data_IF_098848457276
#
_entry.id   IF_098848457276
#
_cell.length_a   1.000
_cell.length_b   1.000
_cell.length_c   1.000
_cell.angle_alpha   90.00
_cell.angle_beta   90.00
_cell.angle_gamma   90.00
#
_symmetry.space_group_name_H-M   'P 1'
#
loop_
_entity.id
_entity.type
_entity.pdbx_description
1 polymer ?
#
# COMPACT_ATOMS: atom_id res chain seq x y z
N UNK A 1 -7.87 -13.20 21.64
CA UNK A 1 -7.50 -12.18 20.60
C UNK A 1 -6.51 -12.79 20.11
N UNK A 2 -6.94 -13.26 18.49
CA UNK A 2 -5.83 -13.21 17.37
C UNK A 2 -5.25 -12.36 17.56
N UNK A 3 -3.71 -12.49 17.48
CA UNK A 3 -2.72 -11.62 17.31
C UNK A 3 -2.12 -12.14 16.28
N UNK A 4 -2.27 -10.94 15.61
CA UNK A 4 -1.55 -11.07 13.35
C UNK A 4 -0.18 -11.30 13.83
N UNK A 5 0.07 -12.54 14.45
CA UNK A 5 1.78 -12.88 14.11
C UNK A 5 2.20 -12.87 12.93
N UNK A 6 1.79 -12.53 11.82
CA UNK A 6 2.23 -12.09 10.62
C UNK A 6 2.47 -10.56 10.46
N UNK A 7 1.86 -9.72 11.59
CA UNK A 7 1.86 -8.24 11.62
C UNK A 7 3.74 -7.86 11.63
N UNK A 8 4.44 -7.56 11.02
CA UNK A 8 5.83 -6.72 11.70
C UNK A 8 5.97 -5.75 12.40
N UNK A 9 4.83 -4.97 13.22
CA UNK A 9 4.41 -4.15 13.99
C UNK A 9 4.66 -4.85 15.68
N UNK A 10 3.59 -6.12 15.70
CA UNK A 10 3.56 -6.72 16.50
C UNK A 10 4.41 -7.50 16.90
N UNK A 11 5.43 -7.96 15.97
CA UNK A 11 6.99 -8.63 16.21
C UNK A 11 7.52 -8.00 16.99
N UNK A 12 8.26 -6.21 16.21
CA UNK A 12 8.60 -5.14 17.02
C UNK A 12 8.21 -4.85 18.11
N UNK A 13 6.94 -4.86 18.85
CA UNK A 13 6.28 -5.28 20.22
C UNK A 13 6.84 -6.05 20.92
N UNK A 14 6.85 -7.64 20.52
CA UNK A 14 7.13 -8.81 21.27
C UNK A 14 8.90 -8.30 21.62
N UNK A 15 9.29 -8.26 20.82
CA UNK A 15 10.49 -8.00 21.02
C UNK A 15 10.89 -6.91 21.90
N UNK A 16 10.29 -5.83 22.28
CA UNK A 16 10.45 -4.70 22.93
C UNK A 16 10.35 -5.38 24.22
N UNK A 17 9.51 -6.60 24.50
CA UNK A 17 8.42 -6.86 25.24
C UNK A 17 9.60 -7.73 26.27
N UNK A 18 10.56 -8.59 25.28
CA UNK A 18 11.45 -9.73 25.49
C UNK A 18 12.73 -9.56 25.89
N UNK A 19 12.73 -8.28 25.80
CA UNK A 19 14.16 -6.98 25.67
C UNK A 19 13.88 -6.33 27.08
N UNK A 20 13.09 -6.16 27.83
CA UNK A 20 12.24 -5.82 28.47
C UNK A 20 12.24 -6.78 29.81
N UNK A 21 12.45 -7.92 29.70
CA UNK A 21 12.71 -8.85 30.59
C UNK A 21 10.75 -9.52 30.74
N UNK A 22 10.44 -9.17 29.62
CA UNK A 22 8.98 -10.25 29.79
C UNK A 22 8.79 -11.19 29.23
N UNK A 23 8.40 -12.52 29.84
CA UNK A 23 8.29 -13.87 28.88
C UNK A 23 7.33 -13.44 28.15
N UNK A 24 8.21 -14.05 26.29
CA UNK A 24 7.45 -13.42 25.49
C UNK A 24 7.29 -15.34 24.72
N UNK A 25 6.42 -16.09 24.78
CA UNK A 25 6.49 -16.99 23.97
C UNK A 25 6.45 -16.89 22.62
N UNK A 26 7.40 -18.02 21.33
CA UNK A 26 7.62 -17.46 20.40
C UNK A 26 6.05 -18.29 19.93
N UNK A 27 5.96 -18.00 18.14
CA UNK A 27 5.40 -18.36 17.50
C UNK A 27 5.42 -20.33 17.48
N UNK A 28 4.71 -20.93 17.75
CA UNK A 28 4.87 -22.63 17.22
C UNK A 28 5.51 -22.69 16.08
N UNK A 29 6.72 -23.13 16.24
CA UNK A 29 7.53 -23.36 14.76
C UNK A 29 8.67 -22.49 14.62
N UNK A 30 8.68 -21.55 15.15
CA UNK A 30 10.05 -20.85 15.46
C UNK A 30 11.19 -21.58 16.43
N UNK A 31 12.46 -21.60 15.30
CA UNK A 31 13.70 -22.45 16.18
C UNK A 31 14.31 -21.00 17.20
N UNK A 32 14.23 -19.80 17.00
CA UNK A 32 15.00 -18.89 17.94
C UNK A 32 13.89 -18.10 18.54
N UNK A 33 14.43 -17.29 19.37
CA UNK A 33 14.25 -16.08 20.14
C UNK A 33 13.90 -14.84 19.57
N UNK A 34 13.59 -13.96 19.95
CA UNK A 34 13.28 -12.66 19.01
C UNK A 34 14.63 -11.45 19.11
N UNK A 35 15.09 -12.11 20.53
CA UNK A 35 16.59 -11.75 20.76
C UNK A 35 17.82 -12.16 19.69
N UNK A 36 17.89 -13.61 19.21
CA UNK A 36 18.85 -13.68 18.67
C UNK A 36 18.39 -13.34 17.25
N UNK A 37 17.67 -12.88 16.79
CA UNK A 37 17.48 -12.45 15.43
C UNK A 37 17.30 -10.99 15.43
N UNK A 38 17.50 -10.09 16.76
CA UNK A 38 18.10 -9.03 16.69
C UNK A 38 19.37 -9.29 16.80
N UNK A 39 20.14 -9.86 17.27
CA UNK A 39 21.33 -9.85 17.61
C UNK A 39 21.81 -9.93 16.01
N UNK A 40 21.77 -11.08 15.46
CA UNK A 40 22.09 -11.44 13.76
C UNK A 40 22.47 -10.11 13.42
N UNK A 41 20.92 -9.36 13.16
CA UNK A 41 20.50 -8.15 12.30
C UNK A 41 21.80 -7.46 12.55
N UNK A 42 21.90 -6.96 13.99
CA UNK A 42 22.86 -6.31 14.50
C UNK A 42 24.24 -6.48 14.39
N UNK A 43 24.57 -7.61 14.01
CA UNK A 43 26.05 -8.34 13.47
C UNK A 43 26.17 -8.15 12.36
N UNK A 44 25.46 -7.86 11.14
CA UNK A 44 25.27 -8.65 9.58
C UNK A 44 25.75 -7.21 9.19
N UNK A 45 26.83 -7.03 8.06
CA UNK A 45 27.17 -6.09 7.21
C UNK A 45 26.33 -6.10 6.19
N UNK A 46 26.01 -7.16 5.51
CA UNK A 46 25.20 -7.67 4.24
C UNK A 46 23.22 -7.37 4.63
N UNK A 47 22.60 -6.29 3.68
CA UNK A 47 21.47 -5.91 4.10
C UNK A 47 20.58 -7.21 3.38
N UNK A 48 20.64 -7.89 2.34
CA UNK A 48 20.54 -9.16 2.04
C UNK A 48 20.24 -10.07 2.84
N UNK A 49 21.36 -10.35 3.58
CA UNK A 49 21.58 -11.60 4.48
C UNK A 49 20.82 -11.32 5.78
N UNK A 50 20.47 -10.14 6.17
CA UNK A 50 19.99 -9.32 7.52
C UNK A 50 18.39 -9.91 7.01
N UNK A 51 18.40 -9.28 5.78
CA UNK A 51 17.03 -9.41 5.43
C UNK A 51 16.15 -10.69 5.43
N UNK A 52 17.05 -11.59 4.69
CA UNK A 52 16.36 -13.05 4.84
C UNK A 52 16.39 -14.03 5.69
N UNK A 53 17.21 -13.37 7.00
CA UNK A 53 17.28 -13.83 8.38
C UNK A 53 16.07 -13.71 9.01
N UNK A 54 15.77 -12.51 9.10
CA UNK A 54 14.44 -11.72 9.79
C UNK A 54 13.43 -12.48 8.70
N UNK A 55 13.24 -12.67 7.95
CA UNK A 55 12.15 -13.17 7.17
C UNK A 55 12.07 -14.59 7.29
N UNK A 56 13.28 -15.39 7.58
CA UNK A 56 13.00 -17.28 7.61
C UNK A 56 12.74 -17.44 9.09
N UNK A 57 13.18 -16.79 10.20
CA UNK A 57 13.00 -17.00 11.45
C UNK A 57 11.67 -16.51 12.29
N UNK A 58 10.79 -15.38 11.10
CA UNK A 58 9.54 -15.11 11.38
C UNK A 58 8.52 -15.46 10.32
N UNK A 59 9.11 -16.34 9.59
CA UNK A 59 7.78 -16.76 8.73
C UNK A 59 7.45 -18.52 9.17
N UNK A 60 5.80 -18.86 9.00
CA UNK A 60 5.87 -20.31 8.65
C UNK A 60 5.38 -20.62 7.60
N UNK A 61 5.54 -21.70 6.94
CA UNK A 61 5.32 -21.69 5.34
C UNK A 61 3.84 -21.21 5.21
N UNK A 62 3.72 -20.44 4.13
CA UNK A 62 2.23 -20.20 3.73
C UNK A 62 1.86 -19.23 4.04
N UNK A 63 2.40 -17.89 4.42
CA UNK A 63 1.58 -16.97 4.37
C UNK A 63 2.11 -15.82 3.52
N UNK A 64 1.23 -14.84 2.97
CA UNK A 64 1.97 -13.99 1.70
C UNK A 64 2.19 -12.66 2.41
N UNK A 65 2.59 -12.67 3.82
CA UNK A 65 3.15 -11.37 4.43
C UNK A 65 4.78 -11.26 4.06
N UNK A 66 5.31 -12.10 3.08
CA UNK A 66 6.66 -11.43 3.00
C UNK A 66 7.59 -10.35 2.17
N UNK A 67 6.87 -9.70 1.50
CA UNK A 67 7.38 -8.65 0.93
C UNK A 67 7.05 -7.48 1.81
N UNK A 68 6.18 -7.41 2.82
CA UNK A 68 5.99 -6.09 4.21
C UNK A 68 6.97 -6.70 5.07
N UNK A 69 7.17 -7.71 5.48
CA UNK A 69 8.43 -8.15 6.50
C UNK A 69 9.35 -7.93 5.88
N UNK A 70 10.54 -8.37 4.51
CA UNK A 70 11.13 -7.38 3.91
C UNK A 70 11.23 -5.75 3.80
N UNK A 71 10.14 -5.05 3.68
CA UNK A 71 10.27 -3.68 3.77
C UNK A 71 10.39 -3.75 5.91
N UNK A 72 9.92 -4.16 6.43
CA UNK A 72 9.82 -4.10 8.00
C UNK A 72 11.05 -4.51 8.18
N UNK A 73 11.88 -5.39 7.97
CA UNK A 73 13.36 -5.66 7.80
C UNK A 73 14.57 -4.93 7.58
N UNK A 74 14.07 -3.77 6.63
CA UNK A 74 15.21 -3.28 5.86
C UNK A 74 14.95 -1.96 6.69
N UNK A 75 13.75 -1.22 7.30
CA UNK A 75 13.34 -0.38 7.93
C UNK A 75 14.14 -0.07 9.80
N UNK A 76 14.27 -1.74 9.64
CA UNK A 76 14.77 -1.85 11.35
C UNK A 76 15.77 -1.84 11.31
N UNK A 77 17.04 -2.32 9.94
CA UNK A 77 18.27 -2.31 10.27
C UNK A 77 18.52 -0.96 10.01
N UNK A 78 17.78 -0.12 9.50
CA UNK A 78 18.14 1.70 9.46
C UNK A 78 17.99 2.34 10.76
N UNK A 79 17.15 1.46 11.57
CA UNK A 79 16.98 2.06 12.85
C UNK A 79 17.85 1.56 13.63
N UNK A 80 18.41 0.02 13.94
CA UNK A 80 19.89 -0.31 14.39
C UNK A 80 20.82 0.13 14.24
N UNK A 81 21.53 0.68 12.82
CA UNK A 81 22.48 1.47 12.55
C UNK A 81 22.38 2.72 13.05
N UNK A 82 21.40 3.61 12.55
CA UNK A 82 21.11 4.57 13.15
C UNK A 82 21.36 5.11 14.85
N UNK A 83 21.16 4.16 15.54
CA UNK A 83 21.22 4.16 17.13
C UNK A 83 22.29 3.05 17.59
N UNK A 84 23.03 2.49 16.93
CA UNK A 84 24.34 2.22 17.12
C UNK A 84 24.44 1.35 18.54
N UNK A 85 23.66 0.42 18.52
CA UNK A 85 23.80 -0.81 19.44
C UNK A 85 23.07 -0.54 21.02
N UNK A 86 22.80 0.86 21.20
CA UNK A 86 22.06 1.30 22.64
C UNK A 86 20.99 1.32 22.92
N UNK A 87 20.94 0.51 24.08
CA UNK A 87 19.46 0.18 24.64
C UNK A 87 18.66 1.88 24.99
N UNK A 88 17.61 1.61 24.22
CA UNK A 88 16.22 1.95 24.75
C UNK A 88 15.55 2.69 23.51
N UNK A 89 14.17 2.24 23.40
CA UNK A 89 12.47 2.85 23.44
C UNK A 89 12.37 3.37 21.69
N UNK A 90 11.80 2.36 21.23
CA UNK A 90 11.31 2.61 20.00
C UNK A 90 9.94 2.93 20.65
N UNK A 91 9.49 3.93 19.89
CA UNK A 91 8.10 4.81 20.14
C UNK A 91 6.90 3.93 20.71
N UNK A 92 6.28 4.63 21.71
CA UNK A 92 5.04 4.29 22.61
C UNK A 92 4.02 4.94 21.55
N UNK A 93 3.02 3.94 21.09
CA UNK A 93 1.97 3.77 20.50
C UNK A 93 1.02 4.42 21.53
N UNK A 94 0.64 5.98 21.19
CA UNK A 94 0.17 6.77 21.74
C UNK A 94 -1.46 6.52 21.65
N UNK A 95 -2.10 5.62 22.32
CA UNK A 95 -3.67 5.86 22.65
C UNK A 95 -4.03 7.33 23.28
N UNK A 96 -4.93 7.79 21.79
CA UNK A 96 -5.39 9.58 22.59
C UNK A 96 -6.82 8.88 21.57
N UNK A 97 -8.25 8.79 22.08
CA UNK A 97 -9.33 8.88 21.72
C UNK A 97 -9.37 10.30 21.49
N UNK A 98 -9.98 10.43 20.27
CA UNK A 98 -10.82 11.82 20.50
C UNK A 98 -11.49 12.14 19.24
N UNK A 99 -13.20 11.65 19.59
CA UNK A 99 -13.79 11.46 18.20
C UNK A 99 -14.23 13.29 18.16
N UNK A 100 -13.98 13.55 16.93
CA UNK A 100 -14.19 14.87 16.08
C UNK A 100 -15.05 14.16 14.96
N UNK A 101 -15.98 14.65 14.94
CA UNK A 101 -17.16 15.17 14.02
C UNK A 101 -16.93 14.42 12.63
N UNK A 102 -18.42 13.78 12.09
CA UNK A 102 -18.62 13.42 10.52
C UNK A 102 -18.71 14.44 10.19
N UNK A 103 -18.11 14.74 8.77
CA UNK A 103 -17.67 15.76 7.69
C UNK A 103 -18.02 14.78 6.74
N UNK A 104 -18.83 14.73 6.19
CA UNK A 104 -19.25 14.68 4.44
C UNK A 104 -19.15 15.45 3.81
N UNK A 105 -17.50 14.30 3.02
CA UNK A 105 -16.79 15.76 2.27
C UNK A 105 -17.87 15.85 1.03
N UNK A 106 -17.94 17.41 0.53
CA UNK A 106 -18.50 17.58 -1.03
C UNK A 106 -17.56 16.68 -1.62
N UNK A 107 -17.79 16.19 -2.52
CA UNK A 107 -17.05 15.96 -3.88
C UNK A 107 -16.78 16.64 -4.72
N UNK A 108 -15.49 16.73 -5.44
CA UNK A 108 -14.66 17.53 -6.10
C UNK A 108 -15.11 17.07 -7.37
N UNK A 109 -15.63 17.91 -8.24
CA UNK A 109 -15.82 17.68 -9.89
C UNK A 109 -15.29 18.24 -10.27
N UNK A 110 -14.81 17.38 -11.83
CA UNK A 110 -13.27 18.16 -12.47
C UNK A 110 -13.14 16.41 -13.57
N UNK A 111 -11.90 16.47 -14.07
CA UNK A 111 -11.42 15.34 -14.32
C UNK A 111 -10.04 16.29 -14.92
N UNK A 112 -8.91 14.69 -15.33
CA UNK A 112 -7.80 14.85 -15.73
C UNK A 112 -7.52 14.70 -17.36
N UNK A 113 -8.21 13.93 -17.74
CA UNK A 113 -8.64 14.23 -18.97
C UNK A 113 -7.84 13.46 -19.92
N UNK A 114 -6.86 12.55 -19.51
CA UNK A 114 -5.56 11.53 -20.43
C UNK A 114 -5.75 10.51 -20.25
N UNK A 115 -6.45 9.97 -19.08
CA UNK A 115 -6.37 8.09 -19.51
C UNK A 115 -7.04 7.94 -20.56
N UNK A 116 -6.54 7.05 -21.37
CA UNK A 116 -7.23 6.50 -22.57
C UNK A 116 -8.25 5.17 -22.38
N UNK A 117 -9.44 5.56 -22.42
CA UNK A 117 -10.60 4.47 -22.88
C UNK A 117 -10.10 3.40 -23.82
N UNK A 118 -9.63 3.31 -24.82
CA UNK A 118 -9.70 1.94 -25.82
C UNK A 118 -8.48 1.87 -26.47
N UNK A 119 -7.47 1.60 -25.18
CA UNK A 119 -6.92 0.59 -25.19
C UNK A 119 -6.29 -0.48 -24.06
N UNK A 120 -5.69 -1.44 -24.13
CA UNK A 120 -6.07 -2.90 -23.63
C UNK A 120 -5.04 -2.78 -23.12
N UNK A 121 -3.40 -1.87 -22.95
CA UNK A 121 -2.68 -2.24 -22.19
C UNK A 121 -1.81 -1.30 -21.71
N UNK A 122 -0.89 -1.18 -21.01
CA UNK A 122 0.17 -0.14 -20.43
C UNK A 122 0.99 0.40 -21.62
N UNK A 123 0.82 0.34 -22.73
CA UNK A 123 1.97 0.91 -23.36
C UNK A 123 1.26 2.68 -23.78
N UNK A 124 0.07 2.87 -23.51
CA UNK A 124 -0.25 4.38 -23.74
C UNK A 124 0.66 4.89 -22.45
N UNK A 125 1.02 4.68 -21.61
CA UNK A 125 2.05 4.87 -20.57
C UNK A 125 3.75 5.60 -21.17
N UNK A 126 3.84 4.93 -22.40
CA UNK A 126 5.63 5.27 -23.04
C UNK A 126 5.65 6.70 -22.71
N UNK A 127 4.51 7.71 -23.60
CA UNK A 127 5.02 9.12 -23.87
C UNK A 127 4.94 9.97 -22.27
N UNK A 128 4.68 9.42 -21.15
CA UNK A 128 4.95 9.79 -19.95
C UNK A 128 6.10 9.96 -19.39
N UNK A 129 6.79 10.44 -18.02
CA UNK A 129 7.68 10.39 -17.29
C UNK A 129 8.14 8.80 -17.05
N UNK A 130 7.50 8.03 -17.19
CA UNK A 130 7.29 6.49 -16.58
C UNK A 130 8.51 5.60 -17.58
N UNK A 131 7.77 6.02 -18.54
CA UNK A 131 8.31 5.21 -20.07
C UNK A 131 8.66 4.07 -19.79
N UNK A 132 7.34 3.77 -19.56
CA UNK A 132 6.60 2.02 -19.92
C UNK A 132 6.33 2.01 -21.47
N UNK A 133 6.85 1.53 -21.99
CA UNK A 133 6.70 1.36 -23.88
C UNK A 133 6.15 -0.48 -24.18
N UNK A 134 6.89 -1.30 -23.65
CA UNK A 134 6.21 -2.44 -23.71
C UNK A 134 6.27 -3.57 -22.25
N UNK A 135 5.55 -4.43 -22.71
CA UNK A 135 5.77 -5.76 -21.44
C UNK A 135 7.41 -5.70 -20.90
N UNK A 136 7.53 -6.01 -19.72
CA UNK A 136 8.96 -5.92 -18.68
C UNK A 136 9.02 -4.59 -18.47
N UNK A 137 8.82 -3.31 -19.20
CA UNK A 137 8.72 -2.02 -18.60
C UNK A 137 8.01 -1.83 -17.00
N UNK A 138 8.77 -2.00 -16.48
CA UNK A 138 8.09 -1.83 -14.72
C UNK A 138 8.10 -0.04 -14.54
N UNK A 139 8.68 0.42 -15.38
CA UNK A 139 9.04 2.06 -14.74
C UNK A 139 10.08 1.89 -14.04
N UNK A 140 10.08 3.57 -12.86
CA UNK A 140 11.27 3.77 -12.05
C UNK A 140 11.47 2.51 -10.81
N UNK A 141 12.16 2.57 -10.27
CA UNK A 141 12.80 1.83 -8.82
C UNK A 141 11.65 1.47 -7.77
N UNK A 142 11.05 2.58 -7.85
CA UNK A 142 9.70 2.62 -7.10
C UNK A 142 8.71 1.79 -7.46
N UNK A 143 8.08 1.84 -8.68
CA UNK A 143 7.17 0.68 -9.20
C UNK A 143 8.01 -1.12 -9.27
N UNK A 144 9.21 -1.01 -9.89
CA UNK A 144 9.79 -2.20 -9.75
C UNK A 144 9.79 -3.69 -8.93
N UNK A 145 9.70 -2.80 -8.16
CA UNK A 145 9.46 -4.12 -6.93
C UNK A 145 8.27 -4.67 -7.15
N UNK A 146 7.23 -4.32 -7.40
CA UNK A 146 5.74 -4.84 -7.31
C UNK A 146 5.91 -6.03 -8.89
N UNK A 147 5.80 -4.68 -10.06
CA UNK A 147 5.87 -5.37 -11.89
C UNK A 147 7.15 -6.28 -11.66
N UNK A 148 7.91 -6.37 -11.23
CA UNK A 148 8.94 -7.54 -11.48
C UNK A 148 8.50 -8.92 -10.49
N UNK A 149 7.60 -8.95 -9.19
CA UNK A 149 7.76 -10.13 -8.55
C UNK A 149 5.90 -10.67 -8.97
N UNK A 150 5.35 -9.71 -9.40
CA UNK A 150 3.74 -10.30 -9.37
C UNK A 150 3.28 -9.30 -10.91
N UNK A 151 4.04 -8.92 -11.36
CA UNK A 151 3.54 -7.94 -13.24
C UNK A 151 2.72 -6.42 -12.69
N UNK A 152 2.36 -6.28 -13.65
CA UNK A 152 0.67 -4.87 -13.82
C UNK A 152 -0.02 -5.15 -12.99
N UNK A 153 0.01 -5.17 -11.58
CA UNK A 153 -1.31 -5.11 -10.70
C UNK A 153 -1.92 -4.00 -10.44
N UNK A 154 -2.97 -4.10 -9.92
CA UNK A 154 -3.99 -2.91 -9.57
C UNK A 154 -3.46 -1.47 -8.70
N UNK A 155 -2.31 -2.15 -8.02
CA UNK A 155 -1.65 -1.71 -6.87
C UNK A 155 -0.21 -0.84 -7.51
N UNK A 156 0.26 -1.34 -8.74
CA UNK A 156 1.54 -1.36 -9.41
C UNK A 156 0.73 0.09 -10.74
N UNK A 157 0.02 0.06 -10.92
CA UNK A 157 -0.87 0.74 -11.58
C UNK A 157 -1.39 2.18 -11.11
N UNK A 158 -2.23 2.02 -9.95
CA UNK A 158 -2.10 3.20 -9.24
C UNK A 158 -1.18 4.12 -8.88
N UNK A 159 0.02 3.39 -7.95
CA UNK A 159 0.93 3.65 -7.88
C UNK A 159 2.02 4.47 -9.28
N UNK A 160 1.96 3.74 -10.43
CA UNK A 160 2.44 4.64 -11.53
C UNK A 160 1.64 5.70 -12.20
N UNK A 161 0.35 5.57 -12.14
CA UNK A 161 -0.36 6.86 -12.63
C UNK A 161 -0.66 7.95 -11.41
N UNK A 162 -0.35 7.64 -10.63
CA UNK A 162 -0.80 8.31 -9.23
C UNK A 162 1.13 9.61 -9.45
N UNK A 163 2.20 8.86 -9.96
CA UNK A 163 3.13 9.59 -10.50
C UNK A 163 3.25 10.15 -11.71
N UNK A 164 2.66 9.42 -12.40
CA UNK A 164 2.60 10.43 -14.06
C UNK A 164 1.68 11.54 -13.59
N UNK A 165 0.35 12.19 -13.02
CA UNK A 165 -0.31 12.67 -12.46
C UNK A 165 0.08 13.90 -11.58
N UNK A 166 1.06 13.31 -10.48
CA UNK A 166 1.18 14.47 -9.10
C UNK A 166 2.78 14.44 -9.25
N UNK A 167 3.16 14.07 -10.23
CA UNK A 167 4.42 14.03 -9.87
C UNK A 167 5.85 13.54 -8.39
N UNK A 168 5.16 13.20 -8.01
CA UNK A 168 4.97 12.50 -6.64
C UNK A 168 4.45 11.56 -5.98
N UNK A 169 4.99 10.23 -5.25
CA UNK A 169 3.91 9.10 -4.48
C UNK A 169 4.90 8.18 -3.48
N UNK A 170 4.42 8.59 -2.19
CA UNK A 170 5.13 8.09 -1.28
C UNK A 170 4.36 6.54 -1.66
N UNK A 171 4.95 5.20 -2.10
CA UNK A 171 4.46 4.34 -1.64
C UNK A 171 4.11 4.01 -0.15
N UNK A 172 3.35 3.79 0.29
CA UNK A 172 2.19 3.31 1.64
C UNK A 172 2.29 1.68 1.78
N UNK A 173 3.19 1.07 1.22
CA UNK A 173 3.92 -0.33 1.20
C UNK A 173 2.86 -1.17 2.03
N UNK A 174 1.58 -1.05 1.74
CA UNK A 174 0.44 -1.81 2.25
C UNK A 174 -0.02 -3.37 1.49
N UNK A 175 -0.34 -4.16 2.24
CA UNK A 175 -0.50 -5.42 2.34
C UNK A 175 -1.33 -5.43 0.79
N UNK A 176 -2.41 -4.80 0.32
CA UNK A 176 -3.19 -4.79 -0.70
C UNK A 176 -3.59 -3.81 -0.76
N UNK A 177 -4.39 -3.28 -2.29
CA UNK A 177 -5.06 -2.19 -2.73
C UNK A 177 -6.08 -1.68 -2.11
N UNK A 178 -7.14 -3.16 -1.61
CA UNK A 178 -8.16 -2.96 -1.18
C UNK A 178 -8.31 -2.07 0.76
N UNK A 179 -6.98 -2.68 1.40
CA UNK A 179 -6.84 -1.97 2.34
C UNK A 179 -6.63 -0.63 2.76
N UNK A 180 -5.99 -0.11 1.31
CA UNK A 180 -5.56 1.81 1.31
C UNK A 180 -6.29 2.70 2.16
N UNK A 181 -7.59 2.09 1.91
CA UNK A 181 -8.46 3.64 2.46
C UNK A 181 -8.40 3.19 3.96
N UNK A 182 -8.32 2.20 4.65
CA UNK A 182 -8.38 2.10 5.90
C UNK A 182 -7.21 2.28 6.81
N UNK A 183 -5.47 1.48 5.95
CA UNK A 183 -4.90 1.74 6.62
C UNK A 183 -4.48 2.76 6.29
N UNK A 184 -4.50 3.76 5.28
CA UNK A 184 -3.90 5.33 5.56
C UNK A 184 -5.16 6.38 6.51
N UNK A 185 -5.57 5.86 7.52
CA UNK A 185 -6.41 6.94 8.20
C UNK A 185 -5.45 7.06 9.72
N UNK A 186 -5.61 8.20 9.53
CA UNK A 186 -4.60 9.02 10.74
C UNK A 186 -3.28 9.17 10.49
N UNK A 187 -2.46 8.36 9.12
CA UNK A 187 -1.49 9.00 8.94
C UNK A 187 -1.24 10.94 8.03
N UNK A 188 0.10 11.14 8.92
CA UNK A 188 0.25 12.29 8.83
C UNK A 188 0.52 12.94 6.95
N UNK A 189 0.80 12.35 6.50
CA UNK A 189 1.02 12.98 5.07
C UNK A 189 -0.05 12.26 4.22
N UNK A 190 -1.75 11.17 4.39
CA UNK A 190 -2.43 11.09 3.97
C UNK A 190 -3.74 11.80 4.46
N UNK A 191 -4.67 11.90 3.49
CA UNK A 191 -5.90 12.31 3.57
C UNK A 191 -6.72 11.52 3.53
N UNK A 192 -8.28 10.31 3.76
CA UNK A 192 -8.95 9.96 3.62
C UNK A 192 -10.21 10.41 3.43
N UNK A 193 -11.22 10.08 2.56
CA UNK A 193 -12.26 11.10 2.45
C UNK A 193 -13.35 9.09 2.23
N UNK A 194 -14.65 10.16 2.60
CA UNK A 194 -15.90 9.36 1.79
C UNK A 194 -16.24 9.78 0.48
N UNK A 195 -15.80 11.11 0.12
CA UNK A 195 -16.00 11.53 -1.39
C UNK A 195 -15.43 11.39 -2.43
N UNK A 196 -15.68 11.23 -3.47
CA UNK A 196 -14.09 11.33 -4.64
C UNK A 196 -13.97 12.78 -4.83
N UNK A 197 -12.40 13.06 -5.52
CA UNK A 197 -11.81 13.63 -6.33
C UNK A 197 -11.19 13.62 -7.43
N UNK A 198 -10.75 14.19 -8.58
CA UNK A 198 -10.01 13.71 -9.25
C UNK A 198 -8.56 13.78 -8.42
N UNK A 199 -7.38 13.08 -9.64
CA UNK A 199 -6.61 12.27 -9.02
C UNK A 199 -6.19 11.51 -7.36
N UNK A 200 -7.28 11.07 -7.03
CA UNK A 200 -7.52 10.07 -6.02
C UNK A 200 -7.27 8.78 -6.12
N UNK A 201 -6.46 7.98 -5.20
CA UNK A 201 -7.03 6.55 -5.06
C UNK A 201 -8.24 6.27 -4.57
N UNK A 202 -8.87 5.26 -4.87
CA UNK A 202 -10.10 4.60 -4.68
C UNK A 202 -10.03 3.03 -4.04
N UNK A 203 -10.23 2.71 -2.54
CA UNK A 203 -10.14 1.26 -2.36
C UNK A 203 -11.56 0.13 -2.42
N UNK A 204 -11.03 -0.89 -3.02
CA UNK A 204 -12.54 -1.54 -3.17
C UNK A 204 -11.71 -2.77 -1.98
N UNK A 205 -11.76 -2.34 -0.64
CA UNK A 205 -11.82 -3.84 0.46
C UNK A 205 -12.75 -4.25 1.29
N UNK A 206 -14.08 -3.91 0.75
CA UNK A 206 -15.52 -4.59 1.04
C UNK A 206 -15.82 -5.75 0.58
N UNK A 207 -17.09 -6.64 0.71
CA UNK A 207 -17.25 -7.81 0.43
C UNK A 207 -16.32 -8.71 -0.35
N UNK A 208 -15.27 -8.67 0.17
CA UNK A 208 -14.07 -9.65 0.18
C UNK A 208 -13.00 -9.36 -1.23
N UNK A 209 -13.31 -8.42 -1.70
CA UNK A 209 -12.52 -7.31 -2.94
C UNK A 209 -11.17 -7.31 -1.88
N UNK A 210 -10.39 -7.03 -2.90
CA UNK A 210 -9.18 -6.48 -2.75
C UNK A 210 -8.97 -5.65 -4.32
N UNK A 211 -8.98 -4.27 -4.54
CA UNK A 211 -8.53 -3.87 -5.68
C UNK A 211 -8.12 -2.17 -5.05
N UNK A 212 -7.26 -1.10 -5.84
CA UNK A 212 -7.43 0.09 -6.03
C UNK A 212 -7.52 0.29 -7.41
N UNK A 213 -7.96 1.89 -7.96
CA UNK A 213 -7.66 2.28 -8.74
C UNK A 213 -7.78 3.83 -8.70
N UNK A 214 -7.66 4.04 -10.05
CA UNK A 214 -6.99 5.78 -9.73
C UNK A 214 -8.26 6.49 -10.58
N UNK A 215 -8.63 7.60 -9.60
CA UNK A 215 -9.95 8.59 -10.11
C UNK A 215 -9.34 9.39 -10.99
N UNK A 216 -9.93 9.32 -12.36
CA UNK A 216 -9.82 9.87 -13.46
C UNK A 216 -10.97 11.23 -13.30
N UNK A 217 -11.77 10.97 -13.29
CA UNK A 217 -12.94 12.07 -13.38
C UNK A 217 -14.20 12.43 -12.31
N UNK A 218 -14.78 13.07 -11.97
CA UNK A 218 -15.84 12.89 -11.54
C UNK A 218 -16.77 13.64 -11.78
N UNK A 219 -18.12 13.34 -11.98
CA UNK A 219 -18.90 13.96 -12.57
C UNK A 219 -20.38 13.98 -11.56
N UNK A 220 -21.35 14.74 -11.67
CA UNK A 220 -22.27 14.90 -11.15
C UNK A 220 -23.79 13.92 -11.99
N UNK A 221 -24.17 13.22 -10.72
CA UNK A 221 -24.90 12.17 -11.11
C UNK A 221 -26.26 11.82 -9.87
N UNK A 222 -27.08 11.46 -10.71
CA UNK A 222 -28.62 10.94 -9.13
C UNK A 222 -28.04 10.37 -8.41
N UNK A 223 -27.06 9.73 -8.18
CA UNK A 223 -26.76 8.90 -6.95
C UNK A 223 -25.78 9.89 -5.99
N UNK A 224 -25.44 11.06 -6.56
CA UNK A 224 -24.72 12.32 -5.86
C UNK A 224 -23.51 12.49 -6.73
N UNK A 225 -22.65 11.78 -7.22
CA UNK A 225 -21.58 11.32 -7.92
C UNK A 225 -21.22 10.52 -8.45
N UNK A 226 -20.67 10.84 -9.90
CA UNK A 226 -20.06 9.31 -10.67
C UNK A 226 -18.68 9.61 -10.78
N UNK A 227 -17.35 8.35 -10.73
CA UNK A 227 -16.27 8.38 -10.80
C UNK A 227 -16.72 7.63 -12.69
N UNK A 228 -15.30 8.51 -13.10
CA UNK A 228 -14.42 7.47 -14.12
C UNK A 228 -13.04 7.26 -14.11
N UNK A 229 -12.38 5.73 -13.83
CA UNK A 229 -11.38 5.07 -13.17
C UNK A 229 -10.48 4.75 -14.31
N UNK A 230 -9.37 4.37 -13.65
CA UNK A 230 -8.47 3.78 -14.60
C UNK A 230 -7.74 2.54 -13.43
N UNK A 231 -7.56 1.52 -13.87
CA UNK A 231 -6.84 0.56 -12.87
C UNK A 231 -6.25 -0.58 -13.98
N UNK A 232 -5.38 -0.96 -13.16
CA UNK A 232 -4.86 -2.67 -13.46
C UNK A 232 -4.96 -3.77 -13.20
N UNK A 233 -5.21 -4.59 -14.01
CA UNK A 233 -5.38 -6.27 -13.72
C UNK A 233 -6.67 -6.33 -13.29
N UNK A 234 -7.79 -6.00 -13.98
CA UNK A 234 -8.49 -5.94 -13.99
C UNK A 234 -9.50 -6.73 -14.98
N UNK A 235 -10.21 -7.94 -14.30
CA UNK A 235 -10.84 -8.75 -14.98
C UNK A 235 -9.93 -10.21 -15.40
N UNK A 236 -8.93 -10.06 -14.59
CA UNK A 236 -7.62 -11.09 -14.66
C UNK A 236 -7.75 -12.22 -14.43
N UNK A 237 -7.00 -13.16 -13.92
CA UNK A 237 -6.61 -14.05 -13.24
C UNK A 237 -5.51 -14.09 -12.24
N UNK A 238 -5.41 -12.61 -11.85
CA UNK A 238 -4.79 -11.93 -11.22
C UNK A 238 -3.40 -12.34 -11.02
N UNK A 239 -2.92 -11.98 -12.55
CA UNK A 239 -1.62 -12.59 -13.43
C UNK A 239 -0.38 -11.06 -13.74
N UNK A 240 -1.26 -9.90 -12.96
CA UNK A 240 -1.10 -9.11 -13.73
C UNK A 240 -0.72 -8.38 -15.02
N UNK A 241 -1.53 -9.69 -16.08
CA UNK A 241 -0.58 -9.06 -17.59
C UNK A 241 -0.67 -7.92 -18.05
N UNK A 242 0.24 -7.58 -19.31
CA UNK A 242 0.42 -6.17 -19.50
C UNK A 242 -1.01 -5.80 -20.61
N UNK A 243 -1.93 -6.35 -20.89
CA UNK A 243 -2.85 -6.15 -20.78
C UNK A 243 -4.27 -5.96 -19.82
N UNK A 244 -3.57 -6.16 -18.77
CA UNK A 244 -4.63 -5.70 -17.66
C UNK A 244 -5.09 -4.62 -17.75
N UNK A 245 -4.97 -3.54 -17.97
CA UNK A 245 -5.51 -1.72 -18.43
C UNK A 245 -6.91 -2.46 -18.61
N UNK A 246 -7.43 -1.23 -17.25
CA UNK A 246 -8.96 -0.83 -17.84
C UNK A 246 -9.11 0.54 -17.34
N UNK A 247 -10.61 1.10 -18.28
CA UNK A 247 -11.23 1.90 -17.73
C UNK A 247 -12.75 1.97 -17.57
N UNK A 248 -13.46 2.55 -16.45
CA UNK A 248 -14.82 1.96 -16.36
C UNK A 248 -15.30 3.64 -15.75
N UNK A 249 -16.83 3.78 -16.04
CA UNK A 249 -17.43 4.66 -14.93
C UNK A 249 -17.85 3.70 -14.30
N UNK A 250 -18.45 4.92 -12.86
CA UNK A 250 -19.44 3.77 -11.36
C UNK A 250 -20.06 5.18 -10.70
N UNK A 251 -21.42 4.93 -10.99
CA UNK A 251 -21.84 6.03 -10.16
C UNK A 251 -21.66 5.39 -8.61
N UNK A 252 -22.05 6.18 -7.57
CA UNK A 252 -21.85 6.25 -6.32
C UNK A 252 -22.41 4.53 -5.80
N UNK A 253 -23.52 4.31 -6.41
CA UNK A 253 -24.14 2.86 -6.05
C UNK A 253 -23.50 1.93 -6.41
N UNK A 254 -22.99 2.07 -7.58
CA UNK A 254 -21.92 0.60 -8.05
C UNK A 254 -20.72 1.03 -7.69
N UNK A 255 -19.80 1.79 -7.33
CA UNK A 255 -19.01 2.12 -6.05
C UNK A 255 -19.12 1.17 -4.62
N UNK A 256 -20.25 1.24 -4.17
CA UNK A 256 -20.07 1.00 -2.75
C UNK A 256 -21.18 -0.45 -3.02
N UNK A 257 -21.76 -0.53 -4.29
CA UNK A 257 -22.33 -2.08 -4.41
C UNK A 257 -20.66 -3.17 -4.62
N UNK A 258 -19.78 -2.78 -5.79
CA UNK A 258 -18.50 -3.30 -5.79
C UNK A 258 -17.90 -3.40 -4.73
N UNK A 259 -17.81 -3.12 -3.39
CA UNK A 259 -16.95 -3.22 -2.49
C UNK A 259 -16.41 -1.99 -2.38
N UNK A 260 -16.20 -1.06 -2.45
CA UNK A 260 -15.83 0.50 -2.49
C UNK A 260 -15.55 0.92 -0.91
N UNK A 261 -14.60 1.14 -0.05
CA UNK A 261 -14.46 1.57 1.34
C UNK A 261 -13.92 3.15 1.50
N UNK A 262 -13.60 3.58 0.10
CA UNK A 262 -13.55 5.07 0.21
C UNK A 262 -12.10 5.31 -0.36
N UNK A 263 -11.79 6.54 -0.61
CA UNK A 263 -10.92 7.70 -1.23
C UNK A 263 -9.37 8.17 -0.48
N UNK A 264 -8.66 8.34 -1.25
CA UNK A 264 -7.22 8.84 -0.22
C UNK A 264 -6.65 9.58 -1.05
N UNK A 265 -5.58 9.97 -0.81
CA UNK A 265 -4.87 10.88 -1.35
C UNK A 265 -3.54 11.53 -0.52
N UNK A 266 -2.33 11.94 -1.11
CA UNK A 266 -1.29 12.69 -0.44
C UNK A 266 -1.85 14.02 -0.01
N UNK A 267 -1.55 14.64 1.17
CA UNK A 267 -1.59 16.32 1.23
C UNK A 267 -0.83 17.18 0.64
N UNK A 268 0.07 16.90 -0.09
CA UNK A 268 0.95 17.75 -1.07
C UNK A 268 0.24 17.76 -2.11
N UNK A 269 -0.42 16.96 -2.61
CA UNK A 269 -1.16 16.68 -4.13
C UNK A 269 -2.15 18.02 -4.58
N UNK A 270 -1.85 18.77 -5.37
CA UNK A 270 -2.95 19.47 -5.51
C UNK A 270 -4.37 19.23 -6.10
N UNK A 271 -5.66 20.25 -5.16
CA UNK A 271 -6.38 20.35 -6.08
C UNK A 271 -6.16 20.94 -7.68
N UNK A 272 -6.59 19.79 -8.51
CA UNK A 272 -7.03 20.02 -10.22
C UNK A 272 -7.96 20.92 -10.54
N UNK A 273 -7.71 22.00 -10.95
CA UNK A 273 -8.49 22.98 -11.70
C UNK A 273 -9.28 22.48 -12.81
#
# INVERSE_FOLDING_TARGET
MDMKWSDGRVQTQLLVDELAGQVVDPPAGTTESYRNVYDFINASSDVEEATAYFFQNFEGAGDASGPQRIAYAKEWLEIIRKNGGGTQTVVSASSSSSCGSSGDGNAVYGGLGDAPTNTRNFGWMCDTKLKICHDGDCGTELLNYNCAAYGYQCYWYWLARSYVVHGSVTNPMTATGGGLYDELQGLPEWTTSTAPRPGAGASFGRNGANHVVFVEKVEQDPSGWKIFISEGNYNTDGSGPWEGYNTRWLTKDQFYGEGGSGFFWMKQWKDMD
#
